data_IF_217532642746
#
_entry.id   IF_217532642746
#
_cell.length_a   1.000
_cell.length_b   1.000
_cell.length_c   1.000
_cell.angle_alpha   90.00
_cell.angle_beta   90.00
_cell.angle_gamma   90.00
#
_symmetry.space_group_name_H-M   'P 1'
#
loop_
_entity.id
_entity.type
_entity.pdbx_description
1 polymer ?
#
# COMPACT_ATOMS: atom_id res chain seq x y z
N UNK A 1 20.17 2.05 -27.84
CA UNK A 1 21.55 1.77 -26.59
C UNK A 1 20.95 2.48 -25.21
N UNK A 2 20.23 3.75 -25.23
CA UNK A 2 20.04 4.29 -24.10
C UNK A 2 18.22 3.26 -23.38
N UNK A 3 17.49 2.54 -23.61
CA UNK A 3 16.40 1.65 -23.59
C UNK A 3 17.39 0.42 -22.99
N UNK A 4 18.16 -0.33 -23.33
CA UNK A 4 19.18 -1.08 -22.89
C UNK A 4 19.71 -0.70 -21.13
N UNK A 5 20.54 0.38 -21.40
CA UNK A 5 21.28 1.46 -19.58
C UNK A 5 19.81 1.12 -18.96
N UNK A 6 18.64 1.47 -19.38
CA UNK A 6 17.24 1.29 -18.39
C UNK A 6 16.63 -0.03 -17.53
N UNK A 7 16.90 -1.00 -18.84
CA UNK A 7 16.58 -2.50 -18.35
C UNK A 7 17.65 -3.15 -17.53
N UNK A 8 19.05 -2.57 -17.70
CA UNK A 8 19.90 -2.96 -16.37
C UNK A 8 19.56 -2.50 -15.62
N UNK A 9 19.29 -0.97 -15.56
CA UNK A 9 19.52 -0.20 -14.30
C UNK A 9 18.33 -0.58 -13.07
N UNK A 10 17.31 -1.20 -14.25
CA UNK A 10 16.15 -1.43 -13.50
C UNK A 10 16.27 -3.17 -13.07
N UNK A 11 17.00 -3.78 -14.13
CA UNK A 11 17.35 -4.83 -13.97
C UNK A 11 18.28 -5.57 -12.34
N UNK A 12 19.24 -4.68 -12.42
CA UNK A 12 20.16 -4.20 -10.66
C UNK A 12 19.09 -3.86 -9.72
N UNK A 13 17.95 -3.20 -9.96
CA UNK A 13 17.35 -2.22 -8.64
C UNK A 13 16.51 -3.44 -8.21
N UNK A 14 16.39 -4.11 -8.91
CA UNK A 14 14.89 -5.84 -8.65
C UNK A 14 15.53 -6.17 -7.75
N UNK A 15 17.34 -6.67 -7.59
CA UNK A 15 17.65 -7.15 -6.50
C UNK A 15 17.95 -6.80 -5.27
N UNK A 16 17.03 -5.64 -5.53
CA UNK A 16 16.60 -4.14 -4.03
C UNK A 16 15.50 -4.70 -3.32
N UNK A 17 14.55 -4.84 -4.20
CA UNK A 17 13.53 -5.29 -3.44
C UNK A 17 13.53 -6.91 -2.83
N UNK A 18 14.21 -7.87 -3.33
CA UNK A 18 14.11 -9.50 -3.60
C UNK A 18 15.25 -9.79 -2.74
N UNK A 19 16.49 -9.06 -2.49
CA UNK A 19 17.52 -9.82 -1.32
C UNK A 19 18.49 -8.95 -1.25
N UNK A 20 18.11 -8.18 0.09
CA UNK A 20 19.28 -7.69 1.11
C UNK A 20 18.68 -7.07 2.14
N UNK A 21 18.08 -8.43 3.16
CA UNK A 21 18.61 -8.28 4.54
C UNK A 21 20.56 -7.43 4.65
N UNK A 22 20.29 -6.81 3.94
CA UNK A 22 21.33 -5.64 4.58
C UNK A 22 20.69 -4.84 5.81
N UNK A 23 21.80 -5.28 6.45
CA UNK A 23 20.96 -4.26 8.24
C UNK A 23 21.20 -2.85 7.85
N UNK A 24 19.92 -2.11 8.14
CA UNK A 24 20.33 -0.64 8.30
C UNK A 24 21.41 -0.19 8.57
N UNK A 25 22.34 0.62 7.90
CA UNK A 25 22.94 0.94 8.58
C UNK A 25 23.41 1.88 9.78
N UNK A 26 23.26 1.73 10.76
CA UNK A 26 23.02 2.34 12.47
C UNK A 26 23.87 3.39 11.94
N UNK A 27 23.23 4.60 11.27
CA UNK A 27 24.09 5.50 11.30
C UNK A 27 24.27 6.57 12.27
N UNK A 28 24.50 6.47 13.24
CA UNK A 28 24.78 7.99 14.35
C UNK A 28 25.39 8.82 13.73
N UNK A 29 24.87 9.60 12.95
CA UNK A 29 24.86 10.78 12.29
C UNK A 29 24.47 11.93 12.55
N UNK A 30 24.22 13.07 13.06
CA UNK A 30 23.95 14.09 13.02
C UNK A 30 23.89 14.62 11.75
N UNK A 31 22.93 14.75 10.87
CA UNK A 31 23.22 15.39 9.72
C UNK A 31 21.36 16.04 9.33
N UNK A 32 21.47 17.39 9.18
CA UNK A 32 20.71 18.15 9.13
C UNK A 32 20.47 17.70 7.38
N UNK A 33 19.49 17.09 6.94
CA UNK A 33 19.17 17.06 5.32
C UNK A 33 18.68 16.10 4.60
N UNK A 34 18.83 14.79 4.88
CA UNK A 34 18.41 13.72 4.28
C UNK A 34 17.18 13.47 4.54
N UNK A 35 16.30 14.39 5.27
CA UNK A 35 14.64 13.67 5.08
C UNK A 35 13.94 14.25 4.14
N UNK A 36 14.52 15.63 3.99
CA UNK A 36 13.99 16.65 2.76
C UNK A 36 13.95 16.37 1.40
N UNK A 37 15.12 15.74 1.10
CA UNK A 37 15.44 15.42 -0.59
C UNK A 37 14.72 14.53 -0.19
N UNK A 38 14.47 13.13 0.19
CA UNK A 38 13.47 12.06 -0.36
C UNK A 38 12.00 11.89 -0.41
N UNK A 39 11.37 13.21 0.71
CA UNK A 39 10.51 13.46 0.64
C UNK A 39 10.10 14.18 -0.79
N UNK A 40 10.99 15.37 -1.57
CA UNK A 40 11.15 16.07 -2.47
C UNK A 40 10.88 15.23 -3.51
N UNK A 41 11.60 14.27 -3.58
CA UNK A 41 11.65 13.29 -4.81
C UNK A 41 10.09 12.35 -5.03
N UNK A 42 9.79 11.84 -3.88
CA UNK A 42 8.44 11.05 -3.52
C UNK A 42 7.49 12.22 -3.97
N UNK A 43 7.67 13.69 -3.90
CA UNK A 43 6.15 14.27 -3.81
C UNK A 43 6.42 14.86 -5.75
N UNK A 44 7.87 14.50 -6.36
CA UNK A 44 8.21 15.37 -7.84
C UNK A 44 7.76 13.40 -8.13
N UNK A 45 7.58 12.63 -7.86
CA UNK A 45 7.17 11.12 -8.42
C UNK A 45 5.39 11.08 -8.63
N UNK A 46 5.02 11.64 -7.68
CA UNK A 46 3.77 11.67 -7.37
C UNK A 46 2.83 12.89 -8.20
N UNK A 47 3.83 13.97 -8.70
CA UNK A 47 3.72 14.95 -9.86
C UNK A 47 3.44 14.15 -10.97
N UNK A 48 4.48 13.27 -11.52
CA UNK A 48 4.68 13.11 -12.89
C UNK A 48 4.15 11.79 -12.76
N UNK A 49 3.29 10.52 -11.76
CA UNK A 49 2.42 10.32 -11.88
C UNK A 49 0.67 10.62 -12.19
N UNK A 50 0.56 11.52 -11.90
CA UNK A 50 -0.43 12.37 -11.95
C UNK A 50 -0.83 13.32 -13.06
N UNK A 51 0.22 13.78 -13.66
CA UNK A 51 0.15 15.00 -14.48
C UNK A 51 -0.11 16.37 -14.02
N UNK A 52 0.13 16.52 -12.42
CA UNK A 52 0.12 17.70 -11.44
C UNK A 52 1.36 18.99 -11.93
N UNK A 53 1.04 19.82 -12.91
CA UNK A 53 2.08 20.82 -13.36
C UNK A 53 3.20 20.40 -13.96
N UNK A 54 3.45 18.56 -14.67
CA UNK A 54 4.05 18.43 -15.42
C UNK A 54 3.36 17.31 -16.04
N UNK A 55 3.67 16.87 -17.82
CA UNK A 55 3.03 15.91 -18.52
C UNK A 55 3.07 14.50 -17.33
N UNK A 56 1.97 13.99 -17.52
CA UNK A 56 2.15 12.42 -16.99
C UNK A 56 3.18 11.69 -17.38
N UNK A 57 4.11 11.14 -16.85
CA UNK A 57 5.33 10.06 -17.25
C UNK A 57 5.23 8.95 -15.79
N UNK A 58 5.06 7.94 -16.19
CA UNK A 58 4.97 6.81 -14.97
C UNK A 58 5.98 6.38 -15.42
N UNK A 59 6.89 6.05 -16.21
CA UNK A 59 8.31 5.31 -16.44
C UNK A 59 8.74 6.37 -15.22
N UNK A 60 9.05 7.52 -15.61
CA UNK A 60 9.69 9.13 -14.56
C UNK A 60 9.17 8.91 -12.70
N UNK A 61 7.89 8.37 -12.94
CA UNK A 61 7.24 8.74 -11.25
C UNK A 61 7.68 7.28 -11.27
N UNK A 62 8.03 5.91 -11.40
CA UNK A 62 8.62 4.64 -10.62
C UNK A 62 10.12 4.52 -10.42
N UNK A 63 10.91 5.80 -11.50
CA UNK A 63 11.97 5.89 -11.51
C UNK A 63 12.50 7.01 -10.00
N UNK A 64 11.44 8.07 -10.03
CA UNK A 64 11.51 9.12 -8.36
C UNK A 64 11.21 7.91 -7.58
N UNK A 65 9.97 7.31 -7.35
CA UNK A 65 9.72 6.70 -6.08
C UNK A 65 10.72 5.56 -5.88
N UNK A 66 11.37 4.85 -6.20
CA UNK A 66 12.65 3.82 -6.52
C UNK A 66 13.75 4.51 -5.61
N UNK A 67 14.28 6.20 -6.10
CA UNK A 67 15.05 6.73 -6.14
C UNK A 67 14.65 7.06 -4.01
N UNK A 68 13.53 7.66 -4.44
CA UNK A 68 12.98 8.34 -2.71
C UNK A 68 13.09 6.68 -1.93
N UNK A 69 12.52 5.93 -2.14
CA UNK A 69 12.75 4.99 -1.53
C UNK A 69 14.26 4.42 -0.89
N UNK A 70 15.51 4.53 -1.87
CA UNK A 70 16.62 4.38 -1.68
C UNK A 70 17.31 5.24 -0.63
N UNK A 71 16.42 6.51 -0.64
CA UNK A 71 16.81 7.76 0.02
C UNK A 71 16.28 7.74 1.56
N UNK A 72 15.37 6.63 1.92
CA UNK A 72 15.09 6.18 3.32
C UNK A 72 13.27 6.65 3.18
N UNK A 73 12.71 7.12 2.08
CA UNK A 73 11.48 7.53 2.12
C UNK A 73 10.34 5.82 2.31
N UNK A 74 10.49 5.59 3.33
CA UNK A 74 9.62 4.42 3.52
C UNK A 74 8.01 4.28 2.64
N UNK A 75 7.65 5.68 2.76
CA UNK A 75 6.06 5.98 2.03
C UNK A 75 6.32 5.59 0.30
N UNK A 76 7.35 5.69 0.00
CA UNK A 76 7.84 5.47 -1.58
C UNK A 76 7.71 3.99 -2.12
N UNK A 77 7.78 3.24 -0.94
CA UNK A 77 7.47 1.68 -1.25
C UNK A 77 5.97 1.33 -1.78
N UNK A 78 5.31 2.17 -1.07
CA UNK A 78 3.78 1.75 -1.58
C UNK A 78 3.26 2.64 -2.88
N UNK A 79 3.68 3.46 -3.30
CA UNK A 79 3.66 3.67 -4.64
C UNK A 79 4.75 3.40 -5.73
N UNK A 80 5.61 2.95 -5.28
CA UNK A 80 6.08 1.31 -6.56
C UNK A 80 5.39 0.25 -6.23
N UNK A 81 4.70 0.00 -5.21
CA UNK A 81 3.75 -1.05 -4.90
C UNK A 81 2.55 -1.09 -6.82
N UNK A 82 2.11 0.53 -5.73
CA UNK A 82 0.95 0.60 -6.69
C UNK A 82 1.00 0.72 -8.20
N UNK A 83 2.05 1.01 -8.49
CA UNK A 83 2.98 1.00 -9.92
C UNK A 83 3.04 -0.36 -10.54
N UNK A 84 3.80 -1.54 -9.68
CA UNK A 84 3.30 -2.56 -10.84
C UNK A 84 2.07 -2.86 -10.45
N UNK A 85 0.97 -2.88 -9.70
CA UNK A 85 -0.55 -3.30 -9.38
C UNK A 85 -1.28 -2.59 -10.61
N UNK A 86 -0.96 -1.99 -10.94
CA UNK A 86 -1.73 -1.16 -11.85
C UNK A 86 -1.29 -1.30 -12.94
N UNK A 87 0.15 -1.90 -13.44
CA UNK A 87 0.80 -2.25 -14.35
C UNK A 87 0.90 -0.36 -15.18
N UNK A 88 1.35 0.61 -14.71
CA UNK A 88 1.96 2.15 -14.74
C UNK A 88 3.10 1.88 -15.39
N UNK A 89 2.71 2.00 -16.78
CA UNK A 89 4.24 1.95 -17.68
C UNK A 89 5.41 1.25 -17.43
N UNK A 90 4.89 0.15 -16.63
CA UNK A 90 5.50 -1.27 -16.51
C UNK A 90 4.21 -2.55 -16.78
N UNK A 91 4.67 -3.31 -17.04
CA UNK A 91 4.15 -4.45 -17.02
C UNK A 91 3.47 -4.72 -15.69
N UNK A 92 2.32 -5.38 -15.37
CA UNK A 92 1.68 -5.55 -14.50
C UNK A 92 1.93 -6.48 -13.61
N UNK A 93 2.62 -6.04 -12.20
CA UNK A 93 3.14 -7.78 -11.11
C UNK A 93 2.70 -7.62 -9.74
N UNK A 94 1.97 -8.48 -9.63
CA UNK A 94 1.20 -8.71 -8.55
C UNK A 94 1.95 -8.98 -7.33
N UNK A 95 3.05 -10.08 -7.65
CA UNK A 95 4.18 -10.11 -7.17
C UNK A 95 4.93 -9.33 -6.42
N UNK A 96 5.23 -8.49 -6.99
CA UNK A 96 6.39 -7.12 -6.90
C UNK A 96 5.20 -6.53 -6.05
N UNK A 97 4.25 -6.01 -5.88
CA UNK A 97 3.51 -5.14 -5.34
C UNK A 97 3.42 -5.77 -4.00
N UNK A 98 2.66 -6.63 -4.02
CA UNK A 98 2.54 -7.24 -2.44
C UNK A 98 3.80 -7.81 -1.52
N UNK A 99 5.15 -7.48 -2.24
CA UNK A 99 6.48 -7.11 -1.64
C UNK A 99 6.79 -6.23 -1.38
N UNK A 100 6.25 -4.94 -2.75
CA UNK A 100 6.38 -3.42 -2.01
C UNK A 100 5.53 -3.02 -0.53
N UNK A 101 4.41 -3.50 -1.28
CA UNK A 101 3.43 -3.26 0.45
C UNK A 101 3.84 -3.55 1.61
N UNK A 102 4.55 -5.43 1.89
CA UNK A 102 4.79 -5.52 3.02
C UNK A 102 5.91 -5.00 3.28
N UNK A 103 7.21 -4.19 2.52
CA UNK A 103 7.97 -3.39 3.34
C UNK A 103 7.17 -1.76 3.78
N UNK A 104 6.01 -1.33 3.04
CA UNK A 104 5.49 -0.68 4.01
C UNK A 104 4.83 -0.86 4.89
N UNK A 105 4.39 -1.68 5.47
CA UNK A 105 3.65 -2.70 6.40
C UNK A 105 4.94 -2.53 7.36
N UNK A 106 5.30 -2.80 7.30
CA UNK A 106 7.07 -3.73 8.09
C UNK A 106 7.66 -1.45 8.76
N UNK A 107 7.28 -0.44 7.60
CA UNK A 107 7.63 0.80 8.03
C UNK A 107 6.63 1.47 8.66
N UNK A 108 5.50 0.79 8.56
CA UNK A 108 3.91 1.47 9.79
C UNK A 108 3.00 2.22 9.18
N UNK A 109 3.46 1.76 7.07
CA UNK A 109 2.75 2.88 6.41
C UNK A 109 0.88 2.02 6.58
N UNK A 110 -0.09 2.12 7.27
CA UNK A 110 -1.36 2.13 7.22
C UNK A 110 -1.65 1.48 5.63
N UNK A 111 -1.70 2.76 4.98
CA UNK A 111 -2.27 2.34 3.07
C UNK A 111 -1.52 1.34 2.84
N UNK A 112 -0.28 0.97 3.19
CA UNK A 112 -0.05 -0.92 2.59
C UNK A 112 -0.21 -1.35 2.96
N UNK A 113 -0.72 -1.57 4.38
CA UNK A 113 -1.30 -2.50 5.07
C UNK A 113 -2.92 -2.56 4.29
N UNK A 114 -3.55 -1.89 4.39
CA UNK A 114 -4.67 -1.94 3.24
C UNK A 114 -4.77 -2.77 1.88
N UNK A 115 -4.05 -2.65 1.47
CA UNK A 115 -3.68 -2.68 -0.31
C UNK A 115 -3.20 -4.25 0.14
N UNK A 116 -1.84 -4.27 0.85
CA UNK A 116 -1.54 -5.80 0.80
C UNK A 116 -2.73 -6.87 1.47
N UNK A 117 -3.79 -5.94 2.66
CA UNK A 117 -5.13 -6.65 2.90
C UNK A 117 -5.85 -7.42 1.91
N UNK A 118 -6.03 -6.31 0.74
CA UNK A 118 -6.43 -6.46 -0.31
C UNK A 118 -6.13 -8.01 -1.55
N UNK A 119 -4.84 -8.03 -1.65
CA UNK A 119 -4.21 -8.62 -2.29
C UNK A 119 -4.25 -10.14 -1.58
N UNK A 120 -3.89 -10.28 -0.35
CA UNK A 120 -4.37 -11.57 0.17
C UNK A 120 -5.82 -12.26 0.13
N UNK A 121 -6.73 -11.12 0.17
CA UNK A 121 -8.14 -11.28 0.23
C UNK A 121 -8.51 -11.89 -1.07
N UNK A 122 -8.11 -11.55 -2.25
CA UNK A 122 -8.05 -12.00 -3.90
C UNK A 122 -7.60 -12.91 -4.60
N UNK A 123 -6.14 -13.18 -3.12
CA UNK A 123 -4.90 -14.35 -4.19
C UNK A 123 -4.17 -13.75 -5.06
N UNK A 124 -4.09 -12.35 -5.45
CA UNK A 124 -3.24 -11.74 -6.22
C UNK A 124 -1.82 -11.79 -6.15
N UNK A 125 -1.08 -12.56 -6.47
CA UNK A 125 0.19 -12.34 -6.53
C UNK A 125 0.87 -13.04 -5.26
N UNK A 126 -0.37 -13.26 -4.51
CA UNK A 126 0.39 -14.11 -2.68
C UNK A 126 -1.28 -15.04 -3.29
N UNK A 127 -0.40 -16.04 -2.28
CA UNK A 127 -1.79 -17.20 -1.96
C UNK A 127 -2.95 -16.60 -1.01
N UNK A 128 -4.05 -17.15 -1.89
CA UNK A 128 -5.22 -16.12 -1.22
C UNK A 128 -5.52 -16.85 0.73
N UNK A 129 -5.33 -15.51 1.02
CA UNK A 129 -5.35 -15.78 2.85
C UNK A 129 -6.13 -14.82 3.28
N UNK A 130 -7.65 -15.36 4.03
CA UNK A 130 -8.40 -14.20 4.21
C UNK A 130 -8.27 -13.72 6.01
N UNK A 131 -7.17 -14.77 6.70
CA UNK A 131 -7.06 -14.63 7.96
C UNK A 131 -5.61 -13.95 7.82
N UNK A 132 -4.90 -13.59 6.92
CA UNK A 132 -4.15 -12.77 6.98
C UNK A 132 -4.60 -11.46 6.39
N UNK A 133 -5.55 -11.06 5.51
CA UNK A 133 -6.47 -10.03 5.22
C UNK A 133 -6.82 -9.55 6.28
N UNK A 134 -7.84 -10.15 7.13
CA UNK A 134 -8.48 -9.83 8.65
C UNK A 134 -7.37 -9.40 9.29
N UNK A 135 -5.88 -10.00 9.48
CA UNK A 135 -4.97 -9.00 10.87
C UNK A 135 -4.84 -8.24 10.14
N UNK A 136 -4.21 -8.03 8.97
CA UNK A 136 -4.02 -6.75 8.07
C UNK A 136 -4.91 -5.69 8.51
N UNK A 137 -5.74 -5.47 7.91
CA UNK A 137 -7.41 -4.56 7.67
C UNK A 137 -7.36 -4.17 9.38
N UNK A 138 -7.76 -5.22 10.75
CA UNK A 138 -8.39 -4.93 11.79
C UNK A 138 -6.55 -4.05 12.29
N UNK A 139 -5.37 -4.47 11.54
CA UNK A 139 -3.98 -3.64 12.36
C UNK A 139 -4.32 -2.25 11.40
N UNK A 140 -4.83 -2.22 10.37
CA UNK A 140 -4.94 -0.86 9.65
C UNK A 140 -6.27 0.07 10.71
N UNK A 141 -7.53 -0.73 10.76
CA UNK A 141 -8.77 0.16 11.14
C UNK A 141 -8.32 0.43 12.50
N UNK A 142 -7.44 -0.02 13.89
CA UNK A 142 -7.23 0.19 14.94
C UNK A 142 -6.75 1.53 15.19
N UNK A 143 -6.31 2.21 13.80
CA UNK A 143 -5.66 3.50 13.77
C UNK A 143 -6.65 4.28 14.50
N UNK A 144 -5.95 5.09 15.07
CA UNK A 144 -6.76 6.33 15.69
C UNK A 144 -6.72 7.54 14.86
N UNK A 145 -6.17 7.34 13.44
CA UNK A 145 -6.28 8.24 12.22
C UNK A 145 -7.26 7.57 11.30
N UNK A 146 -8.04 8.32 11.63
CA UNK A 146 -9.19 7.92 10.60
C UNK A 146 -9.09 8.73 9.50
N UNK A 147 -8.09 9.99 9.12
CA UNK A 147 -8.23 10.54 7.97
C UNK A 147 -6.99 9.77 7.07
N UNK A 148 -6.86 8.84 7.61
CA UNK A 148 -5.58 7.95 6.73
C UNK A 148 -5.98 8.14 6.08
N UNK A 149 -5.55 7.51 4.71
CA UNK A 149 -5.73 6.56 3.16
C UNK A 149 -6.27 5.33 3.72
N UNK A 150 -6.89 4.19 3.57
CA UNK A 150 -7.70 3.11 3.32
C UNK A 150 -8.36 2.80 5.18
N UNK A 151 -7.49 3.79 5.86
CA UNK A 151 -8.42 3.24 7.15
C UNK A 151 -9.78 3.09 7.35
N UNK A 152 -10.59 3.79 6.84
CA UNK A 152 -11.79 3.59 7.16
C UNK A 152 -12.12 2.39 6.09
N UNK A 153 -11.65 2.37 4.89
CA UNK A 153 -12.00 1.38 3.78
C UNK A 153 -11.30 0.08 4.86
N UNK A 154 -10.62 0.01 5.41
CA UNK A 154 -10.10 -1.46 6.22
C UNK A 154 -11.44 -1.93 7.06
N UNK A 155 -11.73 -0.79 8.12
CA UNK A 155 -12.71 -1.19 8.87
C UNK A 155 -13.93 -1.48 8.00
N UNK A 156 -14.42 -1.54 6.67
CA UNK A 156 -15.29 -2.14 6.19
C UNK A 156 -15.01 -3.28 5.28
N UNK A 157 -14.05 -3.43 4.89
CA UNK A 157 -13.24 -5.05 4.10
C UNK A 157 -13.18 -6.05 5.53
N UNK A 158 -12.73 -5.55 6.96
CA UNK A 158 -12.70 -5.85 8.50
C UNK A 158 -14.72 -7.10 8.52
N UNK A 159 -15.25 -5.70 8.02
CA UNK A 159 -16.64 -6.01 8.68
C UNK A 159 -17.05 -6.96 7.54
N UNK A 160 -16.86 -7.13 6.35
CA UNK A 160 -17.19 -8.27 4.81
C UNK A 160 -16.74 -9.26 5.78
N UNK A 161 -15.58 -9.26 6.12
CA UNK A 161 -14.73 -10.91 6.80
C UNK A 161 -15.35 -11.26 7.61
N UNK A 162 -16.02 -10.46 8.50
CA UNK A 162 -16.96 -10.89 9.70
C UNK A 162 -18.20 -11.45 9.36
N UNK A 163 -18.68 -10.61 8.35
CA UNK A 163 -20.08 -11.02 8.24
C UNK A 163 -20.17 -12.20 7.18
N UNK A 164 -19.24 -12.66 7.00
CA UNK A 164 -18.94 -14.12 5.49
C UNK A 164 -18.27 -15.38 7.10
N UNK A 165 -17.90 -14.90 7.66
CA UNK A 165 -17.03 -15.87 8.29
C UNK A 165 -15.98 -16.13 7.56
N UNK A 166 -15.03 -15.33 6.58
CA UNK A 166 -13.65 -15.73 5.86
C UNK A 166 -12.65 -15.23 6.64
N UNK A 167 -11.87 -16.06 6.91
CA UNK A 167 -10.82 -16.07 7.78
C UNK A 167 -11.14 -15.77 9.34
N UNK A 168 -11.69 -15.47 9.54
CA UNK A 168 -12.30 -15.01 11.21
C UNK A 168 -13.82 -15.67 11.39
N UNK A 169 -14.20 -16.35 12.31
CA UNK A 169 -15.28 -16.62 13.33
C UNK A 169 -16.50 -15.69 12.36
N UNK A 170 -17.77 -16.01 12.34
CA UNK A 170 -18.80 -15.16 11.61
C UNK A 170 -19.20 -14.13 12.78
N UNK A 171 -19.32 -13.18 12.78
CA UNK A 171 -19.66 -11.99 13.51
C UNK A 171 -20.51 -10.79 12.89
N UNK A 172 -22.11 -11.00 12.95
CA UNK A 172 -22.66 -9.96 12.45
C UNK A 172 -22.58 -8.63 13.35
N UNK A 173 -22.66 -9.01 14.68
CA UNK A 173 -22.78 -7.80 15.47
C UNK A 173 -21.09 -7.12 14.99
N UNK A 174 -20.15 -8.01 15.38
CA UNK A 174 -18.96 -7.19 14.73
C UNK A 174 -18.88 -6.81 13.75
N UNK A 175 -19.64 -7.03 12.23
CA UNK A 175 -19.55 -6.60 11.12
C UNK A 175 -20.87 -5.32 11.10
N UNK A 176 -21.86 -5.37 11.72
CA UNK A 176 -22.47 -3.67 12.02
C UNK A 176 -22.20 -3.21 12.57
N UNK A 177 -20.97 -3.32 13.69
CA UNK A 177 -20.37 -2.06 14.39
C UNK A 177 -18.81 -1.36 13.28
N UNK A 178 -18.19 -2.46 12.89
CA UNK A 178 -18.04 -1.90 12.06
C UNK A 178 -18.17 -1.15 10.48
N UNK A 179 -19.12 -1.59 10.12
CA UNK A 179 -19.89 -1.09 9.01
C UNK A 179 -20.47 0.35 9.58
N UNK A 180 -20.77 0.39 11.12
CA UNK A 180 -21.70 1.84 11.54
C UNK A 180 -20.32 2.58 11.83
N UNK A 181 -19.08 2.25 12.04
CA UNK A 181 -17.89 3.23 12.27
C UNK A 181 -17.82 3.39 10.77
N UNK A 182 -17.61 2.92 9.79
CA UNK A 182 -17.28 3.04 8.47
C UNK A 182 -18.06 3.95 7.96
N UNK A 183 -19.48 3.62 8.09
CA UNK A 183 -20.54 4.66 7.69
C UNK A 183 -20.47 6.30 8.22
N UNK A 184 -20.07 6.75 9.37
CA UNK A 184 -19.99 7.49 10.30
C UNK A 184 -18.99 8.51 9.70
N UNK A 185 -17.83 7.72 8.94
CA UNK A 185 -16.95 8.50 7.88
C UNK A 185 -17.09 8.47 6.08
N UNK A 186 -18.44 8.69 5.74
CA UNK A 186 -19.29 8.34 4.77
C UNK A 186 -19.10 7.26 3.66
N UNK A 187 -18.22 6.69 4.10
CA UNK A 187 -17.96 4.85 3.34
C UNK A 187 -19.33 4.69 3.01
N UNK A 188 -19.96 4.93 1.46
CA UNK A 188 -20.95 4.52 0.65
C UNK A 188 -21.38 2.82 1.13
N UNK A 189 -20.17 1.90 0.59
CA UNK A 189 -20.00 0.56 0.86
C UNK A 189 -20.64 0.08 2.43
N UNK A 190 -20.18 0.76 3.10
CA UNK A 190 -20.93 0.44 4.67
C UNK A 190 -22.39 0.44 4.64
N UNK A 191 -22.76 2.19 4.35
CA UNK A 191 -23.95 2.52 4.65
C UNK A 191 -25.14 1.49 3.20
N UNK A 192 -24.14 1.38 2.49
CA UNK A 192 -25.45 0.13 1.56
C UNK A 192 -25.33 -1.37 2.28
N UNK A 193 -24.42 -1.67 2.97
CA UNK A 193 -24.44 -3.02 3.76
C UNK A 193 -25.47 -2.69 5.19
N UNK A 194 -24.81 -1.76 5.68
CA UNK A 194 -25.81 -1.79 7.05
C UNK A 194 -27.52 -1.67 6.16
N UNK A 195 -28.06 -1.19 5.08
CA UNK A 195 -29.25 -0.73 4.83
C UNK A 195 -29.75 -2.23 3.95
N UNK A 196 -29.02 -2.88 3.84
CA UNK A 196 -28.86 -4.38 3.26
C UNK A 196 -29.31 -5.29 5.17
N UNK A 197 -28.67 -5.77 5.82
CA UNK A 197 -28.91 -6.33 7.36
C UNK A 197 -29.62 -5.28 7.68
N UNK A 198 -30.43 -4.43 8.00
CA UNK A 198 -31.68 -3.55 8.28
C UNK A 198 -32.96 -4.52 7.89
N UNK A 199 -32.83 -4.98 6.99
CA UNK A 199 -34.18 -5.90 6.63
C UNK A 199 -34.36 -6.68 6.66
#
# INVERSE_FOLDING_TARGET
MKKIIISLMILSMLTACAGAVAEAPRNGGRGNGAGGGSMQTLNEGIAYMNGDGVDQDYEKALQLFMEAYEAGSMKAARYVGMVYEQGLGVEQDYEKAAECYAKGVEAGDLTSGYYLGLLFKQGLGVEQDYAKAAELFASVEASENKSATGVVAAGYELGVLYEQGLGVEQDLNKAMELYEEAASYENQDAIDALARLSK
#
